data_IF_925948949831
#
_entry.id   IF_925948949831
#
_cell.length_a   1.000
_cell.length_b   1.000
_cell.length_c   1.000
_cell.angle_alpha   90.00
_cell.angle_beta   90.00
_cell.angle_gamma   90.00
#
_symmetry.space_group_name_H-M   'P 1'
#
loop_
_entity.id
_entity.type
_entity.pdbx_description
1 polymer ?
#
# COMPACT_ATOMS: atom_id res chain seq x y z
N UNK A 1 -15.66 4.70 -14.31
CA UNK A 1 -14.83 4.79 -13.71
C UNK A 1 -14.13 3.28 -13.30
N UNK A 2 -12.92 2.66 -13.85
CA UNK A 2 -12.21 1.35 -13.55
C UNK A 2 -10.92 2.23 -12.14
N UNK A 3 -11.08 1.47 -11.10
CA UNK A 3 -10.39 1.48 -9.64
C UNK A 3 -9.22 0.12 -10.04
N UNK A 4 -8.35 0.58 -10.22
CA UNK A 4 -6.99 -0.77 -9.91
C UNK A 4 -6.43 -0.32 -8.46
N UNK A 5 -6.93 -2.04 -7.73
CA UNK A 5 -6.26 -2.02 -6.40
C UNK A 5 -4.41 -2.68 -6.69
N UNK A 6 -3.63 -2.14 -5.99
CA UNK A 6 -2.41 -2.70 -5.62
C UNK A 6 -2.00 -3.51 -4.71
N UNK A 7 -2.36 -4.79 -5.60
CA UNK A 7 -2.50 -6.51 -4.69
C UNK A 7 -1.38 -6.43 -3.83
N UNK A 8 -0.14 -6.50 -4.70
CA UNK A 8 1.43 -7.11 -4.08
C UNK A 8 1.59 -6.59 -2.65
N UNK A 9 2.29 -6.91 -1.34
CA UNK A 9 2.11 -6.28 0.26
C UNK A 9 1.46 -5.40 1.05
N UNK A 10 -0.17 -5.87 0.58
CA UNK A 10 -0.88 -5.58 1.03
C UNK A 10 -1.68 -6.29 2.16
N UNK A 11 -1.61 -7.94 1.91
CA UNK A 11 -1.62 -8.70 3.30
C UNK A 11 -3.21 -8.59 3.79
N UNK A 12 -3.25 -8.68 5.40
CA UNK A 12 -4.94 -8.26 5.35
C UNK A 12 -5.39 -7.30 5.06
N UNK A 13 -4.62 -5.83 4.82
CA UNK A 13 -5.62 -4.72 4.14
C UNK A 13 -5.64 -5.01 2.88
N UNK A 14 -5.25 -5.72 1.95
CA UNK A 14 -5.44 -6.45 0.58
C UNK A 14 -7.02 -6.80 1.00
N UNK A 15 -7.51 -7.20 1.49
CA UNK A 15 -8.72 -8.50 2.09
C UNK A 15 -9.65 -7.19 2.40
N UNK A 16 -9.16 -6.43 3.58
CA UNK A 16 -9.92 -5.54 3.78
C UNK A 16 -10.36 -4.53 2.72
N UNK A 17 -9.85 -3.98 1.69
CA UNK A 17 -9.94 -3.06 0.65
C UNK A 17 -10.98 -4.14 -0.03
N UNK A 18 -10.71 -5.08 -0.84
CA UNK A 18 -11.31 -5.72 -1.83
C UNK A 18 -13.06 -6.12 -1.01
N UNK A 19 -13.09 -6.50 0.67
CA UNK A 19 -14.47 -6.51 1.14
C UNK A 19 -15.21 -5.27 1.07
N UNK A 20 -14.01 -4.45 1.42
CA UNK A 20 -14.81 -3.08 1.37
C UNK A 20 -15.75 -2.60 -0.32
N UNK A 21 -14.88 -2.42 -1.14
CA UNK A 21 -15.38 -1.95 -2.63
C UNK A 21 -16.40 -3.42 -3.02
N UNK A 22 -16.62 -4.53 -2.41
CA UNK A 22 -17.04 -5.33 -2.92
C UNK A 22 -18.83 -4.97 -2.00
N UNK A 23 -18.83 -4.45 -1.13
CA UNK A 23 -19.80 -4.47 -0.08
C UNK A 23 -20.27 -3.22 -0.61
N UNK A 24 -19.57 -2.11 -1.19
CA UNK A 24 -19.80 -1.12 -2.01
C UNK A 24 -20.17 -0.44 -3.17
N UNK A 25 -20.39 -1.86 -3.88
CA UNK A 25 -20.32 -2.30 -5.32
C UNK A 25 -19.71 -1.01 -6.17
N UNK A 26 -18.62 -1.07 -5.52
CA UNK A 26 -17.74 -0.49 -6.25
C UNK A 26 -16.54 -1.44 -7.16
N UNK A 27 -17.01 -1.43 -9.13
CA UNK A 27 -16.12 -2.21 -9.36
C UNK A 27 -14.79 -2.15 -9.52
N UNK A 28 -13.57 -3.05 -9.44
CA UNK A 28 -12.40 -2.76 -9.31
C UNK A 28 -11.80 -3.97 -10.21
N UNK A 29 -10.78 -3.48 -10.39
CA UNK A 29 -9.39 -4.92 -10.64
C UNK A 29 -8.73 -5.28 -9.27
N UNK A 30 -7.59 -6.42 -9.27
CA UNK A 30 -6.68 -6.34 -8.40
C UNK A 30 -5.49 -6.30 -9.54
N UNK A 31 -4.38 -5.31 -9.52
CA UNK A 31 -3.22 -5.14 -10.36
C UNK A 31 -2.34 -5.75 -9.57
N UNK A 32 -0.90 -6.07 -10.01
CA UNK A 32 0.22 -6.77 -9.35
C UNK A 32 1.12 -5.51 -10.15
N UNK A 33 2.34 -5.74 -9.37
CA UNK A 33 3.73 -4.53 -9.45
C UNK A 33 4.11 -5.00 -10.89
N UNK A 34 3.77 -6.30 -11.34
CA UNK A 34 4.50 -6.55 -12.64
C UNK A 34 3.72 -6.08 -13.96
N UNK A 35 2.88 -6.17 -13.90
CA UNK A 35 1.99 -5.60 -14.56
C UNK A 35 1.67 -3.85 -14.53
N UNK A 36 1.46 -2.90 -13.60
CA UNK A 36 2.21 -1.84 -13.38
C UNK A 36 3.12 -1.50 -14.11
N UNK A 37 4.64 -2.44 -14.32
CA UNK A 37 5.76 -2.00 -15.03
C UNK A 37 5.34 -2.22 -16.17
N UNK A 38 4.39 -2.95 -17.16
CA UNK A 38 3.73 -3.10 -18.06
C UNK A 38 3.16 -2.15 -18.88
N UNK A 39 2.94 -1.22 -17.67
CA UNK A 39 1.70 -0.02 -18.09
C UNK A 39 0.24 -0.23 -17.67
N UNK A 40 -0.24 -1.04 -16.86
CA UNK A 40 -1.76 -1.37 -16.87
C UNK A 40 -2.60 -0.24 -16.50
N UNK A 41 -1.92 0.64 -16.13
CA UNK A 41 -2.40 1.86 -15.54
C UNK A 41 -2.87 2.52 -16.47
N UNK A 42 -2.89 2.70 -17.72
CA UNK A 42 -3.10 3.23 -18.53
C UNK A 42 -5.06 3.00 -19.02
N UNK A 43 -5.12 1.97 -18.08
CA UNK A 43 -6.79 1.65 -18.82
C UNK A 43 -7.40 2.07 -17.24
N UNK A 44 -7.09 2.53 -16.21
CA UNK A 44 -7.50 3.31 -14.89
C UNK A 44 -7.91 4.29 -14.90
N UNK A 45 -8.57 5.13 -13.61
CA UNK A 45 -8.86 6.58 -13.59
C UNK A 45 -8.22 6.59 -12.25
N UNK A 46 -8.29 5.28 -11.34
CA UNK A 46 -7.91 5.74 -10.17
C UNK A 46 -6.70 4.17 -9.36
N UNK A 47 -5.76 4.31 -9.17
CA UNK A 47 -4.98 3.36 -8.55
C UNK A 47 -5.13 3.56 -6.43
N UNK A 48 -5.85 2.71 -6.12
CA UNK A 48 -5.98 2.61 -4.55
C UNK A 48 -5.00 1.83 -4.08
N UNK A 49 -4.28 1.79 -3.39
CA UNK A 49 -2.63 1.46 -2.48
C UNK A 49 -3.40 1.69 -1.00
N UNK A 50 -3.93 -0.20 -0.75
CA UNK A 50 -4.02 -0.58 0.99
C UNK A 50 -2.96 -0.19 1.12
N UNK A 51 -3.09 -0.17 2.99
CA UNK A 51 -2.12 -0.52 3.60
C UNK A 51 -0.84 -2.02 3.90
N UNK A 52 -0.74 -2.09 4.41
CA UNK A 52 0.77 -3.16 3.93
C UNK A 52 2.11 -2.29 4.52
N UNK A 53 3.07 -2.95 4.14
CA UNK A 53 4.74 -2.35 4.11
C UNK A 53 4.76 -1.55 2.91
N UNK A 54 4.74 -0.25 2.74
CA UNK A 54 5.21 0.63 2.03
C UNK A 54 6.66 0.25 1.49
N UNK A 55 7.73 -0.05 2.29
CA UNK A 55 9.06 -0.33 1.83
C UNK A 55 9.18 -1.38 0.67
N UNK A 56 8.01 -2.59 1.52
CA UNK A 56 7.72 -3.43 0.23
C UNK A 56 7.19 -3.20 -0.88
N UNK A 57 5.98 -2.42 -0.74
CA UNK A 57 5.62 -2.05 -2.24
C UNK A 57 6.21 -1.91 -2.87
N UNK A 58 7.11 -0.74 -2.66
CA UNK A 58 8.21 0.20 -3.65
C UNK A 58 9.09 -0.71 -4.24
N UNK A 59 9.90 -1.35 -3.04
CA UNK A 59 10.61 -2.69 -3.83
C UNK A 59 10.29 -3.61 -4.58
N UNK A 60 8.99 -3.89 -4.38
CA UNK A 60 7.55 -4.69 -5.68
C UNK A 60 7.71 -4.14 -7.16
N UNK A 61 7.82 -2.68 -6.55
CA UNK A 61 7.31 -1.83 -7.95
C UNK A 61 8.47 -1.89 -8.64
N UNK A 62 9.75 -1.43 -7.87
CA UNK A 62 10.98 -1.24 -8.70
C UNK A 62 10.92 0.13 -9.09
N UNK A 63 12.32 0.76 -10.03
CA UNK A 63 11.91 1.77 -10.38
C UNK A 63 10.97 2.09 -11.84
N UNK A 64 10.61 1.33 -12.18
CA UNK A 64 9.88 1.35 -13.52
C UNK A 64 8.80 1.03 -12.98
N UNK A 65 8.26 0.53 -12.28
CA UNK A 65 6.74 0.41 -11.18
C UNK A 65 6.62 1.85 -10.74
N UNK A 66 7.80 2.26 -9.89
CA UNK A 66 7.42 3.63 -9.92
C UNK A 66 7.23 4.74 -10.87
N UNK A 67 8.10 4.75 -11.88
CA UNK A 67 7.83 5.87 -13.02
C UNK A 67 6.67 5.82 -13.14
N UNK A 68 5.83 4.57 -13.51
CA UNK A 68 5.05 4.02 -14.71
C UNK A 68 3.50 5.00 -13.41
N UNK A 69 4.21 4.41 -11.81
CA UNK A 69 2.51 5.19 -10.79
C UNK A 69 2.36 6.79 -11.27
N UNK A 70 3.98 7.40 -10.94
CA UNK A 70 3.86 8.80 -11.06
C UNK A 70 3.81 9.18 -12.61
N UNK A 71 3.83 8.48 -13.57
CA UNK A 71 3.34 8.97 -14.66
C UNK A 71 2.14 9.09 -14.95
N UNK A 72 1.23 7.69 -14.43
CA UNK A 72 0.15 7.86 -14.55
C UNK A 72 -0.42 9.09 -14.01
N UNK A 73 0.05 9.29 -12.28
CA UNK A 73 -0.73 10.58 -12.04
C UNK A 73 -0.08 11.97 -12.67
N UNK A 74 0.62 11.91 -13.35
CA UNK A 74 1.24 13.20 -13.89
C UNK A 74 0.13 13.16 -15.19
N UNK A 75 -0.80 12.16 -16.17
CA UNK A 75 -1.47 12.08 -17.23
C UNK A 75 -2.56 12.24 -16.36
N UNK A 76 -3.37 12.62 -15.18
CA UNK A 76 -4.53 12.77 -14.70
C UNK A 76 -4.79 11.48 -13.43
N UNK A 77 -4.18 10.97 -13.51
CA UNK A 77 -4.87 9.90 -12.62
C UNK A 77 -4.65 9.76 -11.09
N UNK A 78 -5.47 9.47 -10.15
CA UNK A 78 -5.06 9.52 -8.90
C UNK A 78 -4.88 8.53 -7.85
N UNK A 79 -4.39 8.83 -7.39
CA UNK A 79 -3.76 8.20 -6.13
C UNK A 79 -4.34 7.73 -5.16
N UNK A 80 -4.73 7.08 -4.16
CA UNK A 80 -5.81 6.54 -3.28
C UNK A 80 -4.97 5.89 -2.27
N UNK A 81 -4.24 6.32 -1.17
CA UNK A 81 -2.99 5.30 -0.56
C UNK A 81 -3.75 5.66 1.24
N UNK A 82 -4.03 4.82 1.69
CA UNK A 82 -4.12 4.24 3.27
C UNK A 82 -3.16 3.78 4.34
N UNK A 83 -3.22 3.76 5.12
CA UNK A 83 -2.18 3.42 6.15
C UNK A 83 -0.47 3.03 5.78
N UNK A 84 -0.21 2.10 5.16
CA UNK A 84 1.43 1.91 4.24
C UNK A 84 0.89 2.19 3.22
N UNK A 85 0.37 2.04 2.55
CA UNK A 85 -0.22 2.81 0.85
C UNK A 85 -0.40 3.89 1.25
N UNK A 86 -0.78 5.10 1.77
CA UNK A 86 -0.62 6.26 1.99
C UNK A 86 1.06 7.03 2.13
N UNK A 87 2.10 6.57 3.01
CA UNK A 87 2.80 6.04 3.30
C UNK A 87 3.73 5.89 1.85
N UNK A 88 3.43 5.00 1.03
CA UNK A 88 4.46 4.56 -0.04
C UNK A 88 3.92 6.59 -1.00
N UNK A 89 3.38 7.28 -0.74
CA UNK A 89 3.25 8.28 -1.51
C UNK A 89 4.10 9.50 -0.89
N UNK A 90 4.93 9.43 0.09
CA UNK A 90 6.11 10.48 0.79
C UNK A 90 7.04 10.60 0.21
N UNK A 91 7.62 11.12 1.01
CA UNK A 91 9.51 11.27 0.15
C UNK A 91 10.42 10.97 1.10
N UNK A 92 10.90 9.51 1.06
CA UNK A 92 11.73 8.83 1.37
C UNK A 92 12.47 7.34 1.20
N UNK A 93 12.98 6.64 1.24
CA UNK A 93 13.95 5.78 0.63
C UNK A 93 12.50 4.40 0.26
N UNK A 94 12.66 4.05 -1.05
CA UNK A 94 11.92 3.48 -1.56
C UNK A 94 10.59 3.77 -2.06
N UNK A 95 10.26 5.18 -2.19
CA UNK A 95 8.78 5.25 -2.07
C UNK A 95 8.88 6.06 -3.88
N UNK A 96 7.40 6.60 -3.81
CA UNK A 96 7.12 6.98 -4.98
C UNK A 96 7.23 8.90 -5.40
N UNK A 97 7.25 9.64 -4.08
CA UNK A 97 8.19 10.80 -3.95
C UNK A 97 6.96 11.96 -4.25
N UNK A 98 5.66 11.42 -4.19
CA UNK A 98 5.03 12.57 -5.06
C UNK A 98 4.18 13.64 -3.76
N UNK A 99 4.48 13.25 -2.39
CA UNK A 99 4.44 14.68 -1.67
C UNK A 99 5.77 14.90 -0.93
N UNK A 100 5.93 16.08 -0.65
CA UNK A 100 7.31 16.57 0.09
C UNK A 100 7.25 16.45 1.42
N UNK A 101 6.53 15.43 1.79
CA UNK A 101 6.28 14.82 2.98
C UNK A 101 7.34 13.77 3.78
N UNK A 102 7.96 13.83 5.12
CA UNK A 102 8.80 12.50 5.30
C UNK A 102 8.08 12.58 6.78
N UNK A 103 8.36 10.66 6.85
CA UNK A 103 8.03 10.20 8.53
C UNK A 103 8.73 10.62 9.21
N UNK A 104 8.02 10.98 10.32
CA UNK A 104 8.83 11.42 11.72
C UNK A 104 10.05 9.96 11.70
N UNK A 105 10.99 10.52 12.34
CA UNK A 105 12.40 9.16 12.78
C UNK A 105 11.63 8.16 13.81
N UNK A 106 12.29 7.17 13.82
CA UNK A 106 12.07 5.98 14.90
C UNK A 106 11.78 6.80 16.10
N UNK A 107 12.67 7.36 16.63
CA UNK A 107 12.57 7.79 17.86
C UNK A 107 11.92 8.72 18.26
N UNK A 108 11.12 9.33 17.07
CA UNK A 108 9.89 10.72 17.35
C UNK A 108 8.81 10.13 17.28
N UNK A 109 8.47 8.51 16.92
CA UNK A 109 7.52 8.29 16.41
C UNK A 109 6.43 7.92 17.56
N UNK A 110 5.24 7.86 17.82
CA UNK A 110 4.62 7.80 18.61
C UNK A 110 4.86 6.14 19.20
N UNK A 111 4.60 5.48 20.37
CA UNK A 111 5.27 4.45 20.69
C UNK A 111 4.19 3.45 19.30
N UNK A 112 4.14 2.44 18.69
CA UNK A 112 3.76 1.75 18.18
C UNK A 112 3.79 0.21 19.01
N UNK A 113 2.57 -0.56 18.99
CA UNK A 113 2.43 -1.78 19.52
C UNK A 113 2.53 -2.89 18.36
N UNK A 114 4.24 -2.57 17.63
CA UNK A 114 4.53 -3.75 16.27
C UNK A 114 5.66 -4.45 16.21
N UNK A 115 5.87 -5.47 16.27
CA UNK A 115 6.96 -6.53 16.45
C UNK A 115 6.23 -7.79 17.14
N UNK A 116 7.54 -8.84 17.29
CA UNK A 116 7.26 -10.01 17.69
C UNK A 116 6.74 -9.89 18.83
N UNK A 117 5.64 -10.49 19.11
CA UNK A 117 5.18 -10.82 20.29
C UNK A 117 6.10 -12.01 21.44
N UNK A 118 6.65 -11.96 22.38
CA UNK A 118 6.56 -13.30 23.20
C UNK A 118 5.99 -13.63 23.77
N UNK A 119 4.93 -15.28 23.46
CA UNK A 119 4.12 -15.52 24.19
C UNK A 119 4.71 -16.19 25.34
N UNK A 120 4.73 -15.45 26.94
CA UNK A 120 4.76 -16.58 27.94
C UNK A 120 4.11 -17.05 28.43
N UNK A 121 3.49 -18.65 27.89
CA UNK A 121 2.35 -18.86 28.61
C UNK A 121 2.73 -19.54 30.30
N UNK A 122 1.68 -18.82 31.05
CA UNK A 122 1.67 -19.34 32.26
C UNK A 122 0.78 -20.84 32.41
N UNK A 123 1.33 -21.63 33.01
CA UNK A 123 0.67 -22.83 33.18
C UNK A 123 -0.40 -22.81 33.75
N UNK A 124 -1.53 -22.67 33.41
CA UNK A 124 -2.78 -22.76 34.63
C UNK A 124 -3.53 -23.45 34.58
N UNK A 125 -2.85 -24.88 35.10
CA UNK A 125 -3.32 -26.10 35.47
C UNK A 125 -4.32 -25.73 36.42
N UNK A 126 -5.53 -25.30 35.95
CA UNK A 126 -6.47 -24.87 36.45
C UNK A 126 -6.74 -26.26 37.05
N UNK A 127 -6.78 -26.16 37.91
CA UNK A 127 -7.18 -27.37 39.76
C UNK A 127 -8.75 -27.23 39.87
#
# INVERSE_FOLDING_TARGET
MKLAILWNESFLWGLITFWSCKSAGIPFDLVRSDEIKLGILDNYQILLVPGGWAAQKGKSLGDTGKQKVREFIRLGGSFLGFCGGAGLALDVPYDLSLLPLKRKGARDRLVNLSGGVLLNPVDTSHA
#
